data_IF_923767139313
#
_entry.id   IF_923767139313
#
_cell.length_a   1.000
_cell.length_b   1.000
_cell.length_c   1.000
_cell.angle_alpha   90.00
_cell.angle_beta   90.00
_cell.angle_gamma   90.00
#
_symmetry.space_group_name_H-M   'P 1'
#
loop_
_entity.id
_entity.type
_entity.pdbx_description
1 polymer ?
#
# COMPACT_ATOMS: atom_id res chain seq x y z
N UNK A 1 38.61 28.02 1.85
CA UNK A 1 37.99 27.87 3.31
C UNK A 1 36.38 27.03 2.11
N UNK A 2 35.86 25.85 2.92
CA UNK A 2 34.69 25.49 2.74
C UNK A 2 33.25 25.91 3.27
N UNK A 3 32.90 26.24 2.29
CA UNK A 3 31.54 27.11 2.74
C UNK A 3 30.67 25.71 3.11
N UNK A 4 30.62 25.47 4.24
CA UNK A 4 29.21 24.13 5.19
C UNK A 4 27.68 24.56 4.10
N UNK A 5 27.72 23.85 3.29
CA UNK A 5 26.38 24.15 2.78
C UNK A 5 25.17 23.81 3.87
N UNK A 6 24.52 24.54 4.08
CA UNK A 6 23.34 24.54 5.24
C UNK A 6 22.66 23.71 4.68
N UNK A 7 22.81 22.32 4.93
CA UNK A 7 21.46 21.45 5.60
C UNK A 7 20.32 21.61 5.81
N UNK A 8 18.94 21.38 5.59
CA UNK A 8 18.01 21.51 5.77
C UNK A 8 17.66 20.56 6.90
N UNK A 9 17.21 20.86 8.33
CA UNK A 9 16.46 19.48 9.29
C UNK A 9 16.02 18.37 8.28
N UNK A 10 14.93 19.45 7.39
CA UNK A 10 13.62 18.18 6.78
C UNK A 10 14.67 17.02 5.64
N UNK A 11 16.14 17.25 5.01
CA UNK A 11 16.47 16.38 4.66
C UNK A 11 17.86 15.51 5.63
N UNK A 12 17.32 15.04 6.78
CA UNK A 12 18.17 14.40 7.66
C UNK A 12 17.45 12.77 7.55
N UNK A 13 18.22 11.74 7.06
CA UNK A 13 17.48 11.04 7.00
C UNK A 13 17.67 10.40 8.98
N UNK A 14 16.38 9.07 8.92
CA UNK A 14 16.08 9.20 10.63
C UNK A 14 17.41 8.60 11.69
N UNK A 15 17.86 8.06 11.23
CA UNK A 15 19.59 7.72 11.84
C UNK A 15 20.76 9.07 11.97
N UNK A 16 20.05 9.94 10.53
CA UNK A 16 20.89 11.28 11.45
C UNK A 16 19.97 12.13 12.58
N UNK A 17 18.95 12.33 12.18
CA UNK A 17 17.43 12.98 13.29
C UNK A 17 18.22 12.20 14.71
N UNK A 18 18.26 10.85 14.62
CA UNK A 18 18.21 10.31 16.27
C UNK A 18 19.74 10.73 16.71
N UNK A 19 20.61 10.58 15.77
CA UNK A 19 21.99 10.98 16.46
C UNK A 19 21.91 11.87 16.66
N UNK A 20 21.41 12.91 16.14
CA UNK A 20 21.33 14.68 16.50
C UNK A 20 20.52 14.98 17.84
N UNK A 21 19.61 13.86 17.89
CA UNK A 21 19.04 13.87 19.17
C UNK A 21 19.54 14.10 20.30
N UNK A 22 20.13 12.66 20.14
CA UNK A 22 21.15 11.67 21.06
C UNK A 22 22.58 12.92 21.52
N UNK A 23 22.84 13.61 20.89
CA UNK A 23 24.14 14.77 21.06
C UNK A 23 23.42 16.05 21.27
N UNK A 24 22.11 16.32 21.19
CA UNK A 24 21.65 17.29 21.63
C UNK A 24 21.56 17.12 23.26
N UNK A 25 20.68 16.40 23.16
CA UNK A 25 20.56 15.38 24.84
C UNK A 25 21.86 15.05 25.46
N UNK A 26 22.85 14.60 25.31
CA UNK A 26 24.03 14.56 25.70
C UNK A 26 24.73 16.41 25.69
N UNK A 27 24.44 16.86 25.32
CA UNK A 27 25.00 18.60 25.51
C UNK A 27 24.14 18.80 26.74
N UNK A 28 22.76 18.90 26.56
CA UNK A 28 21.79 19.39 27.44
C UNK A 28 22.20 18.86 28.92
N UNK A 29 22.33 17.58 28.85
CA UNK A 29 22.85 16.87 30.51
C UNK A 29 24.32 17.46 30.94
N UNK A 30 25.37 17.74 29.99
CA UNK A 30 26.04 18.67 30.31
C UNK A 30 25.86 20.58 31.03
N UNK A 31 25.41 20.92 30.41
CA UNK A 31 25.02 22.39 30.76
C UNK A 31 23.77 22.36 31.95
N UNK A 32 23.79 20.65 32.86
CA UNK A 32 22.85 20.91 33.97
C UNK A 32 23.59 21.41 35.62
N UNK A 33 25.21 21.54 34.91
CA UNK A 33 25.90 22.14 36.12
C UNK A 33 26.25 23.32 36.14
N UNK A 34 25.71 24.53 34.96
CA UNK A 34 26.26 25.18 34.23
C UNK A 34 25.34 26.33 35.05
N UNK A 35 25.72 27.36 35.32
CA UNK A 35 25.13 28.75 35.63
C UNK A 35 23.76 29.50 34.91
N UNK A 36 22.66 29.25 34.95
CA UNK A 36 21.45 29.13 33.89
C UNK A 36 21.49 30.40 33.39
N UNK A 37 21.69 31.63 34.23
CA UNK A 37 21.30 32.86 33.82
C UNK A 37 22.23 33.43 32.03
N UNK A 38 23.29 32.80 32.04
CA UNK A 38 24.19 32.60 31.04
C UNK A 38 23.76 32.06 29.43
N UNK A 39 23.13 31.02 29.65
CA UNK A 39 22.15 29.89 28.90
C UNK A 39 20.95 30.08 28.56
N UNK A 40 20.58 31.56 28.64
CA UNK A 40 18.63 31.83 28.61
C UNK A 40 18.64 31.95 26.93
N UNK A 41 17.99 31.39 26.19
CA UNK A 41 17.72 31.39 24.89
C UNK A 41 18.43 30.16 24.28
N UNK A 42 19.63 29.19 25.18
CA UNK A 42 20.32 28.33 24.57
C UNK A 42 19.59 26.95 24.86
N UNK A 43 19.03 27.05 25.63
CA UNK A 43 17.68 25.99 26.49
C UNK A 43 16.64 25.90 25.60
N UNK A 44 15.96 27.18 25.11
CA UNK A 44 15.02 27.14 23.89
C UNK A 44 15.61 26.65 23.16
N UNK A 45 16.29 27.35 22.51
CA UNK A 45 16.79 26.81 21.12
C UNK A 45 16.67 24.94 20.97
N UNK A 46 17.23 24.51 22.07
CA UNK A 46 18.07 22.79 22.01
C UNK A 46 16.47 21.94 22.17
N UNK A 47 15.75 22.72 23.39
CA UNK A 47 14.21 22.36 23.78
C UNK A 47 13.20 22.33 22.20
N UNK A 48 13.47 23.32 21.77
CA UNK A 48 12.69 23.61 20.25
C UNK A 48 13.41 22.75 19.43
N UNK A 49 14.81 22.77 18.98
CA UNK A 49 15.12 21.37 18.23
C UNK A 49 15.06 20.19 19.08
N UNK A 50 15.17 19.51 19.86
CA UNK A 50 14.49 17.81 20.96
C UNK A 50 12.99 18.13 20.06
N UNK A 51 11.88 19.03 20.43
CA UNK A 51 10.53 18.78 19.80
C UNK A 51 10.58 18.67 18.84
N UNK A 52 11.64 20.06 17.76
CA UNK A 52 11.49 19.72 16.19
C UNK A 52 11.91 18.00 16.29
N UNK A 53 12.91 17.61 16.58
CA UNK A 53 13.55 16.39 16.42
C UNK A 53 12.76 15.83 17.20
N UNK A 54 11.45 15.04 18.02
CA UNK A 54 10.76 14.25 18.49
C UNK A 54 9.85 13.58 17.43
N UNK A 55 11.23 12.43 16.90
CA UNK A 55 10.69 11.60 15.74
C UNK A 55 10.17 10.18 16.25
N UNK A 56 9.13 10.25 16.14
CA UNK A 56 8.38 9.13 16.86
C UNK A 56 8.76 7.88 15.06
N UNK A 57 9.37 7.30 15.38
CA UNK A 57 10.06 6.18 14.59
C UNK A 57 9.32 4.86 14.66
N UNK A 58 8.65 4.62 13.78
CA UNK A 58 7.76 3.33 13.68
C UNK A 58 8.18 1.96 14.37
N UNK A 59 9.68 2.22 14.27
CA UNK A 59 9.99 0.84 15.28
C UNK A 59 9.61 1.11 16.93
N UNK A 60 9.67 2.17 17.59
CA UNK A 60 9.13 2.33 18.58
C UNK A 60 8.03 3.19 19.04
N UNK A 61 7.08 2.63 18.35
CA UNK A 61 5.75 3.13 18.81
C UNK A 61 4.83 2.38 20.03
N UNK A 62 4.14 2.31 20.72
CA UNK A 62 3.60 1.61 21.68
C UNK A 62 1.79 2.28 21.46
N UNK A 63 1.05 2.08 22.34
CA UNK A 63 -0.62 1.99 22.31
C UNK A 63 -0.21 3.55 22.92
N UNK A 64 0.72 4.11 24.06
CA UNK A 64 0.72 5.28 24.45
C UNK A 64 1.09 6.45 23.32
N UNK A 65 1.93 6.13 22.08
CA UNK A 65 2.05 7.22 21.29
C UNK A 65 0.67 7.46 20.19
N UNK A 66 -0.28 6.53 20.73
CA UNK A 66 -1.49 7.07 20.04
C UNK A 66 -2.55 7.67 20.61
N UNK A 67 -2.21 7.50 22.19
CA UNK A 67 -3.01 8.35 23.12
C UNK A 67 -2.17 10.16 22.95
N UNK A 68 -1.33 10.18 22.90
CA UNK A 68 -0.34 11.08 22.88
C UNK A 68 -0.98 11.94 21.57
N UNK A 69 -1.14 11.41 20.50
CA UNK A 69 -1.59 11.88 18.78
C UNK A 69 -2.83 12.05 19.42
N UNK A 70 -3.86 12.13 20.42
CA UNK A 70 -5.08 12.06 20.18
C UNK A 70 -6.06 10.75 19.79
N UNK A 71 -5.49 9.80 18.96
CA UNK A 71 -6.03 8.46 18.34
C UNK A 71 -6.86 7.98 19.62
N UNK A 72 -7.68 7.24 19.11
CA UNK A 72 -8.21 6.10 20.48
C UNK A 72 -9.23 5.35 19.29
N UNK A 73 -8.92 4.38 20.16
CA UNK A 73 -9.78 3.16 19.99
C UNK A 73 -11.06 3.58 20.06
N UNK A 74 -11.64 3.19 18.88
CA UNK A 74 -13.44 3.72 18.41
C UNK A 74 -14.22 2.07 19.46
N UNK A 75 -14.67 2.03 20.43
CA UNK A 75 -15.23 0.41 20.76
C UNK A 75 -16.02 0.09 19.78
N UNK A 76 -16.15 -1.32 19.56
CA UNK A 76 -16.15 -1.96 18.83
C UNK A 76 -18.36 -1.55 18.73
N UNK A 77 -18.64 -1.38 17.32
CA UNK A 77 -20.04 -1.14 17.59
C UNK A 77 -20.86 -2.17 18.56
N UNK A 78 -21.78 -2.62 19.44
CA UNK A 78 -22.04 -3.46 19.87
C UNK A 78 -23.01 -4.02 18.96
N UNK A 79 -21.91 -5.68 18.20
CA UNK A 79 -22.63 -6.06 17.17
C UNK A 79 -23.79 -6.84 18.03
N UNK A 80 -24.74 -6.44 17.21
CA UNK A 80 -25.94 -7.46 18.37
C UNK A 80 -26.27 -8.29 17.54
N UNK A 81 -25.67 -9.40 18.43
CA UNK A 81 -24.88 -10.69 17.73
C UNK A 81 -26.80 -11.07 17.59
N UNK A 82 -26.96 -10.90 15.70
CA UNK A 82 -27.73 -11.41 15.14
C UNK A 82 -27.00 -12.38 14.52
N UNK A 83 -25.94 -12.24 14.57
CA UNK A 83 -25.05 -13.63 13.76
C UNK A 83 -25.48 -15.21 14.11
N UNK A 84 -26.31 -15.50 15.21
CA UNK A 84 -27.24 -16.80 15.72
C UNK A 84 -28.49 -16.89 15.00
N UNK A 85 -29.21 -16.23 14.33
CA UNK A 85 -30.19 -16.31 13.62
C UNK A 85 -31.13 -16.32 12.21
N UNK A 86 -29.64 -15.66 11.65
CA UNK A 86 -29.89 -15.83 10.25
C UNK A 86 -29.20 -16.86 9.48
N UNK A 87 -29.67 -17.88 8.50
CA UNK A 87 -28.67 -18.74 7.61
C UNK A 87 -29.05 -17.83 6.72
N UNK A 88 -28.86 -16.31 6.51
CA UNK A 88 -28.79 -16.22 5.27
C UNK A 88 -27.37 -15.02 5.42
N UNK A 89 -26.51 -16.50 4.91
CA UNK A 89 -25.46 -15.25 4.49
C UNK A 89 -25.34 -14.29 3.31
N UNK A 90 -24.36 -13.34 4.15
CA UNK A 90 -24.26 -12.26 3.42
C UNK A 90 -24.19 -11.86 1.60
N UNK A 91 -24.60 -11.76 1.20
CA UNK A 91 -24.48 -12.30 -0.69
C UNK A 91 -22.97 -11.70 -1.04
N UNK A 92 -22.09 -10.85 -0.38
CA UNK A 92 -20.87 -10.76 -0.61
C UNK A 92 -19.80 -12.18 -0.23
N UNK A 93 -20.40 -13.29 0.35
CA UNK A 93 -19.47 -14.22 0.35
C UNK A 93 -20.29 -15.45 -0.39
N UNK A 94 -21.65 -15.15 -0.95
CA UNK A 94 -22.22 -16.55 -1.75
C UNK A 94 -21.31 -16.16 -3.13
N UNK A 95 -20.71 -14.83 -3.74
CA UNK A 95 -20.12 -14.66 -4.96
C UNK A 95 -18.79 -14.86 -5.14
N UNK A 96 -17.89 -15.30 -3.98
CA UNK A 96 -16.93 -15.83 -3.84
C UNK A 96 -16.74 -17.45 -4.90
N UNK A 97 -17.74 -18.26 -4.56
CA UNK A 97 -17.77 -19.80 -5.19
C UNK A 97 -18.37 -20.36 -6.58
N UNK A 98 -17.98 -18.76 -7.10
CA UNK A 98 -18.35 -19.26 -8.80
C UNK A 98 -17.68 -19.96 -9.30
N UNK A 99 -18.18 -21.05 -9.64
CA UNK A 99 -17.87 -22.04 -10.81
C UNK A 99 -16.30 -22.50 -11.18
N UNK A 100 -15.43 -23.60 -11.12
CA UNK A 100 -14.45 -24.12 -12.00
C UNK A 100 -14.34 -24.30 -12.92
N UNK A 101 -14.01 -22.64 -13.24
CA UNK A 101 -12.76 -23.54 -14.78
C UNK A 101 -11.13 -23.08 -14.22
N UNK A 102 -10.48 -23.96 -14.94
CA UNK A 102 -9.02 -24.15 -14.77
C UNK A 102 -8.49 -22.63 -14.89
N UNK A 103 -8.60 -21.65 -13.42
CA UNK A 103 -8.27 -20.81 -13.56
C UNK A 103 -6.58 -20.69 -12.50
N UNK A 104 -5.61 -20.04 -12.65
CA UNK A 104 -4.59 -20.27 -12.07
C UNK A 104 -4.22 -20.16 -10.92
N UNK A 105 -5.59 -19.60 -9.81
CA UNK A 105 -5.59 -19.46 -8.45
C UNK A 105 -6.99 -19.81 -7.86
N UNK A 106 -7.93 -21.13 -8.08
CA UNK A 106 -9.17 -21.33 -7.98
C UNK A 106 -8.95 -21.38 -6.73
N UNK A 107 -9.94 -21.30 -5.93
CA UNK A 107 -9.76 -21.67 -3.95
C UNK A 107 -9.22 -22.97 -3.52
N UNK A 108 -9.27 -23.68 -4.20
CA UNK A 108 -8.85 -25.39 -4.09
C UNK A 108 -7.16 -24.99 -4.63
N UNK A 109 -6.91 -24.19 -5.59
CA UNK A 109 -5.56 -24.18 -5.59
C UNK A 109 -4.56 -23.36 -4.83
N UNK A 110 -5.51 -22.36 -4.27
CA UNK A 110 -4.96 -21.40 -2.81
C UNK A 110 -4.57 -22.41 -1.97
N UNK A 111 -5.62 -23.30 -1.59
CA UNK A 111 -6.02 -24.10 -0.40
C UNK A 111 -4.31 -24.90 -0.80
N UNK A 112 -3.76 -25.80 -1.58
CA UNK A 112 -2.77 -26.79 -1.97
C UNK A 112 -1.51 -25.77 -2.28
N UNK A 113 -1.51 -24.52 -2.72
CA UNK A 113 -0.47 -23.84 -2.53
C UNK A 113 0.05 -23.39 -1.16
N UNK A 114 -1.14 -22.51 -0.38
CA UNK A 114 -0.97 -22.45 1.21
C UNK A 114 -0.61 -23.67 2.10
N UNK A 115 -0.65 -25.32 1.65
CA UNK A 115 -0.81 -26.31 2.42
C UNK A 115 1.15 -26.77 1.69
N UNK A 116 1.19 -26.63 0.91
CA UNK A 116 2.67 -26.65 -0.06
C UNK A 116 3.51 -25.71 1.10
N UNK A 117 3.02 -24.43 1.21
CA UNK A 117 4.31 -23.43 1.68
C UNK A 117 3.89 -23.47 3.44
N UNK A 118 3.12 -23.83 3.67
CA UNK A 118 3.41 -24.56 5.07
C UNK A 118 4.42 -25.99 5.41
N UNK A 119 4.22 -27.01 4.48
CA UNK A 119 5.24 -27.88 4.44
C UNK A 119 6.29 -27.88 4.31
N UNK A 120 7.34 -26.43 3.51
CA UNK A 120 8.44 -26.34 3.31
C UNK A 120 8.75 -25.15 4.48
N UNK A 121 8.30 -25.16 5.81
CA UNK A 121 8.82 -24.36 6.62
C UNK A 121 9.33 -22.70 6.04
N UNK A 122 8.74 -22.56 5.24
CA UNK A 122 8.88 -20.66 5.27
C UNK A 122 8.14 -19.94 5.92
N UNK A 123 7.05 -20.31 6.36
CA UNK A 123 5.75 -19.62 7.23
C UNK A 123 6.12 -18.96 8.52
N UNK A 124 6.95 -19.71 8.87
CA UNK A 124 7.68 -18.95 10.57
C UNK A 124 8.81 -18.17 10.04
N UNK A 125 9.35 -17.76 9.02
CA UNK A 125 10.28 -16.48 8.31
C UNK A 125 9.20 -15.30 7.92
N UNK A 126 9.93 -14.36 8.28
CA UNK A 126 9.20 -12.87 7.89
C UNK A 126 9.24 -13.01 6.07
N UNK A 127 9.86 -13.81 5.52
CA UNK A 127 10.36 -14.00 4.17
C UNK A 127 9.01 -14.73 3.55
N UNK A 128 8.51 -15.54 4.26
CA UNK A 128 7.28 -16.76 4.16
C UNK A 128 5.50 -15.91 4.26
N UNK A 129 6.21 -15.24 5.28
CA UNK A 129 4.86 -14.26 5.83
C UNK A 129 4.88 -13.50 4.43
N UNK A 130 5.52 -12.80 3.85
CA UNK A 130 5.68 -11.75 2.59
C UNK A 130 5.07 -13.08 1.31
N UNK A 131 5.66 -14.30 1.55
CA UNK A 131 5.33 -15.13 0.43
C UNK A 131 3.42 -15.06 0.32
N UNK A 132 3.30 -15.60 1.61
CA UNK A 132 1.77 -15.61 1.88
C UNK A 132 1.26 -14.54 1.37
N UNK A 133 1.26 -13.06 1.60
CA UNK A 133 0.74 -12.03 1.58
C UNK A 133 0.75 -12.00 0.00
N UNK A 134 1.69 -12.02 -0.62
CA UNK A 134 2.11 -11.99 -1.94
C UNK A 134 0.65 -12.53 -2.99
N UNK A 135 0.72 -13.71 -2.20
CA UNK A 135 -0.34 -15.18 -2.98
C UNK A 135 -1.79 -14.97 -2.71
N UNK A 136 -2.15 -14.23 -1.31
CA UNK A 136 -3.22 -13.50 -1.25
C UNK A 136 -3.87 -12.32 -2.35
N UNK A 137 -2.73 -10.80 -2.32
CA UNK A 137 -3.08 -10.03 -3.15
C UNK A 137 -2.74 -10.42 -4.55
N UNK A 138 -2.34 -11.84 -5.13
CA UNK A 138 -2.00 -12.44 -6.55
C UNK A 138 -3.38 -12.67 -6.48
N UNK A 139 -4.50 -13.77 -5.80
CA UNK A 139 -5.56 -13.80 -5.78
C UNK A 139 -6.53 -12.79 -5.80
N UNK A 140 -6.48 -12.28 -4.89
CA UNK A 140 -7.44 -10.88 -5.20
C UNK A 140 -7.60 -10.33 -6.43
N UNK A 141 -6.14 -9.91 -6.96
CA UNK A 141 -5.76 -9.54 -8.15
C UNK A 141 -6.54 -10.69 -9.60
N UNK A 142 -5.93 -11.97 -9.24
CA UNK A 142 -6.76 -12.67 -10.18
C UNK A 142 -8.08 -12.41 -10.19
N UNK A 143 -8.99 -12.40 -9.29
CA UNK A 143 -10.64 -11.99 -9.10
C UNK A 143 -11.11 -10.83 -9.73
N UNK A 144 -10.37 -9.82 -9.22
CA UNK A 144 -10.85 -8.70 -10.33
C UNK A 144 -10.83 -8.51 -11.68
N UNK A 145 -9.87 -9.58 -12.22
CA UNK A 145 -9.93 -9.54 -13.66
C UNK A 145 -11.06 -10.28 -14.10
N UNK A 146 -11.45 -11.54 -13.68
CA UNK A 146 -12.19 -12.58 -13.46
C UNK A 146 -13.48 -12.38 -13.52
N UNK A 147 -13.90 -11.24 -13.04
CA UNK A 147 -15.36 -10.66 -12.81
C UNK A 147 -15.56 -9.56 -13.60
N UNK A 148 -14.81 -9.30 -14.91
CA UNK A 148 -15.05 -8.26 -16.07
C UNK A 148 -15.33 -9.22 -17.30
N UNK A 149 -15.33 -10.63 -17.68
CA UNK A 149 -15.35 -11.35 -18.36
C UNK A 149 -16.64 -11.49 -18.66
N UNK A 150 -17.68 -10.61 -19.73
CA UNK A 150 -18.88 -10.77 -20.06
C UNK A 150 -19.11 -12.04 -20.01
N UNK A 151 -20.09 -12.40 -18.79
CA UNK A 151 -21.46 -13.42 -19.27
C UNK A 151 -21.76 -13.55 -20.39
N UNK A 152 -20.99 -13.92 -21.52
CA UNK A 152 -21.77 -14.71 -22.63
C UNK A 152 -23.23 -15.16 -22.18
N UNK A 153 -24.07 -14.48 -22.00
CA UNK A 153 -25.82 -15.26 -21.81
C UNK A 153 -25.69 -16.12 -22.83
N UNK A 154 -25.65 -17.36 -22.12
CA UNK A 154 -26.23 -18.23 -22.77
C UNK A 154 -27.79 -18.00 -22.92
N UNK A 155 -27.79 -17.94 -24.31
CA UNK A 155 -29.26 -17.35 -24.82
C UNK A 155 -29.66 -18.65 -25.34
N UNK A 156 -30.59 -19.41 -24.51
CA UNK A 156 -31.33 -20.76 -24.77
C UNK A 156 -31.25 -20.39 -26.93
N UNK A 157 -30.29 -21.78 -27.05
CA UNK A 157 -30.30 -22.06 -28.69
C UNK A 157 -31.96 -22.11 -29.07
N UNK A 158 -32.31 -21.30 -29.21
CA UNK A 158 -33.78 -21.48 -30.09
C UNK A 158 -33.69 -22.16 -31.26
N UNK A 159 -34.33 -23.33 -31.44
CA UNK A 159 -34.54 -24.61 -32.35
C UNK A 159 -34.70 -23.55 -33.64
N UNK A 160 -33.27 -23.65 -34.49
CA UNK A 160 -33.54 -23.47 -36.51
C UNK A 160 -34.84 -23.18 -37.10
N UNK A 161 -35.77 -22.57 -37.12
CA UNK A 161 -36.63 -22.81 -38.50
C UNK A 161 -35.42 -21.86 -39.55
N UNK A 162 -35.86 -23.08 -40.45
CA UNK A 162 -34.71 -22.43 -41.74
C UNK A 162 -35.92 -21.60 -42.17
N UNK A 163 -35.64 -20.49 -43.44
CA UNK A 163 -35.81 -20.35 -44.55
C UNK A 163 -34.89 -20.39 -45.50
N UNK A 164 -34.26 -21.04 -46.61
CA UNK A 164 -33.99 -21.32 -48.12
C UNK A 164 -32.75 -19.74 -48.67
N UNK A 165 -31.90 -19.95 -49.06
CA UNK A 165 -30.93 -19.48 -49.87
C UNK A 165 -31.67 -18.63 -50.93
N UNK A 166 -31.83 -17.69 -51.61
CA UNK A 166 -31.26 -17.20 -52.54
C UNK A 166 -30.18 -17.17 -53.27
N UNK A 167 -29.71 -17.89 -54.38
CA UNK A 167 -28.61 -17.91 -55.16
C UNK A 167 -28.73 -16.35 -56.22
N UNK A 168 -27.45 -15.73 -56.01
CA UNK A 168 -27.09 -15.31 -57.29
C UNK A 168 -25.64 -15.15 -57.51
N UNK A 169 -25.55 -15.01 -58.94
CA UNK A 169 -24.45 -15.50 -59.84
C UNK A 169 -23.91 -14.60 -60.76
N UNK A 170 -22.53 -14.66 -60.28
CA UNK A 170 -21.72 -13.69 -61.09
C UNK A 170 -21.71 -12.16 -61.51
N UNK A 171 -19.86 -12.11 -61.58
CA UNK A 171 -19.78 -10.42 -61.57
C UNK A 171 -17.93 -10.65 -61.80
N UNK A 172 -17.97 -11.14 -62.91
CA UNK A 172 -16.22 -11.13 -63.00
C UNK A 172 -15.64 -9.53 -63.34
N UNK A 173 -14.62 -8.66 -62.78
CA UNK A 173 -14.49 -7.52 -63.40
C UNK A 173 -12.45 -7.57 -63.09
N UNK A 174 -12.09 -7.52 -64.34
CA UNK A 174 -10.44 -6.67 -64.56
C UNK A 174 -9.43 -5.72 -63.31
N UNK A 175 -8.06 -6.32 -63.07
CA UNK A 175 -7.35 -5.68 -63.23
C UNK A 175 -7.25 -4.20 -63.59
N UNK A 176 -6.48 -3.04 -63.55
CA UNK A 176 -4.80 -2.62 -63.78
C UNK A 176 -3.89 -2.78 -62.68
N UNK A 177 -2.63 -3.01 -62.44
CA UNK A 177 -1.19 -2.19 -62.10
C UNK A 177 -0.71 -1.09 -61.41
N UNK A 178 -0.06 -0.90 -60.67
CA UNK A 178 1.36 -0.14 -60.41
C UNK A 178 1.33 1.33 -60.63
N UNK A 179 2.42 2.13 -59.86
CA UNK A 179 3.93 1.42 -59.33
C UNK A 179 4.61 2.28 -58.25
N UNK A 180 5.65 1.01 -57.34
CA UNK A 180 6.77 1.81 -57.51
C UNK A 180 7.66 2.88 -57.47
N UNK A 181 8.04 3.18 -55.82
CA UNK A 181 9.01 4.67 -55.98
C UNK A 181 9.72 3.94 -54.60
N UNK A 182 10.94 3.69 -54.65
CA UNK A 182 12.72 3.56 -54.17
C UNK A 182 13.27 4.56 -53.99
N UNK A 183 13.91 4.14 -52.84
CA UNK A 183 15.88 4.95 -52.56
C UNK A 183 15.00 5.70 -51.25
N UNK A 184 15.79 5.59 -50.49
CA UNK A 184 17.08 5.67 -49.84
C UNK A 184 17.75 5.97 -48.45
N UNK A 185 18.55 5.05 -48.45
CA UNK A 185 19.98 4.35 -47.27
C UNK A 185 20.69 5.60 -47.31
N UNK A 186 20.99 5.81 -45.81
CA UNK A 186 22.65 6.58 -45.63
C UNK A 186 22.57 6.41 -44.34
N UNK A 187 24.16 6.02 -44.03
CA UNK A 187 24.31 5.79 -42.84
C UNK A 187 25.11 6.69 -42.30
N UNK A 188 25.37 6.71 -40.84
CA UNK A 188 26.63 7.37 -39.87
C UNK A 188 26.57 6.54 -38.94
N UNK A 189 28.07 5.71 -38.41
CA UNK A 189 29.27 5.54 -38.40
C UNK A 189 29.78 6.04 -37.07
N UNK A 190 30.58 5.29 -37.03
CA UNK A 190 31.13 5.22 -34.99
C UNK A 190 32.26 5.97 -34.96
N UNK A 191 32.35 6.24 -33.28
CA UNK A 191 33.36 7.07 -33.14
C UNK A 191 33.60 6.23 -32.05
N UNK A 192 34.57 5.44 -32.04
CA UNK A 192 35.79 5.08 -30.95
C UNK A 192 36.57 5.65 -30.35
N UNK A 193 37.07 5.34 -29.31
CA UNK A 193 38.22 6.12 -28.56
C UNK A 193 38.13 7.21 -27.09
N UNK A 194 39.06 7.13 -26.37
CA UNK A 194 39.87 6.19 -26.15
C UNK A 194 39.91 6.22 -24.46
N UNK A 195 40.62 4.79 -23.64
CA UNK A 195 41.16 4.44 -22.78
C UNK A 195 41.99 5.61 -22.15
N UNK A 196 42.38 6.04 -20.78
CA UNK A 196 43.61 6.38 -20.03
C UNK A 196 43.13 5.71 -18.87
N UNK A 197 44.19 4.63 -18.38
CA UNK A 197 44.74 4.13 -17.03
C UNK A 197 45.48 5.01 -16.14
N UNK A 198 45.62 4.58 -15.08
CA UNK A 198 46.98 5.61 -13.98
C UNK A 198 45.61 6.13 -12.97
N UNK A 199 45.20 5.86 -12.30
CA UNK A 199 46.31 5.37 -11.15
C UNK A 199 45.70 5.45 -9.51
N UNK A 200 46.37 4.41 -8.84
CA UNK A 200 46.03 4.76 -6.87
C UNK A 200 45.15 4.30 -6.43
N UNK A 201 45.57 2.91 -5.46
CA UNK A 201 44.49 1.94 -4.69
C UNK A 201 44.49 3.03 -3.24
N UNK A 202 43.01 3.55 -3.13
CA UNK A 202 42.08 4.39 -2.03
C UNK A 202 41.65 3.14 -1.20
N UNK A 203 42.62 2.56 -0.07
CA UNK A 203 41.70 1.73 0.80
C UNK A 203 40.15 1.79 1.29
N UNK A 204 39.04 1.62 0.41
CA UNK A 204 38.46 1.67 0.67
C UNK A 204 37.37 0.68 1.55
N UNK A 205 37.07 0.98 2.94
CA UNK A 205 36.64 0.60 3.59
C UNK A 205 35.45 0.27 3.43
N UNK A 206 34.53 -0.86 2.84
CA UNK A 206 33.34 -1.03 2.47
C UNK A 206 32.32 -0.59 3.77
N UNK A 207 31.36 0.69 3.15
CA UNK A 207 30.68 0.58 4.08
C UNK A 207 29.29 0.32 3.18
N UNK A 208 28.61 -0.78 3.44
CA UNK A 208 27.75 -1.20 2.59
C UNK A 208 26.89 -0.61 2.94
N UNK A 209 27.05 0.00 1.43
CA UNK A 209 25.56 0.17 0.87
C UNK A 209 24.72 -0.50 0.52
N UNK A 210 23.72 -0.40 1.91
CA UNK A 210 22.33 -0.94 1.56
C UNK A 210 21.82 -0.22 0.18
N UNK A 211 21.88 -0.39 -0.87
CA UNK A 211 21.08 -0.54 -2.20
C UNK A 211 19.91 -1.51 -1.88
N UNK A 212 18.79 -0.30 -1.33
CA UNK A 212 17.72 -1.11 -1.11
C UNK A 212 17.10 -1.68 -2.75
N UNK A 213 17.33 -2.78 -2.84
CA UNK A 213 16.52 -3.14 -4.08
C UNK A 213 15.27 -3.60 -3.49
N UNK A 214 14.49 -2.34 -3.92
CA UNK A 214 13.19 -2.06 -4.28
C UNK A 214 12.58 -3.05 -5.10
N UNK A 215 11.98 -4.06 -4.69
CA UNK A 215 11.01 -4.95 -4.94
C UNK A 215 10.22 -4.24 -6.34
N UNK A 216 10.26 -4.57 -7.73
CA UNK A 216 9.53 -3.94 -8.80
C UNK A 216 8.11 -4.03 -7.88
N UNK A 217 7.78 -2.40 -8.28
CA UNK A 217 5.86 -2.51 -8.29
C UNK A 217 5.36 -3.57 -9.08
N UNK A 218 4.29 -4.21 -8.44
CA UNK A 218 3.19 -4.87 -9.24
C UNK A 218 1.68 -4.05 -9.35
N UNK A 219 2.10 -3.92 -11.14
CA UNK A 219 0.91 -3.44 -11.52
C UNK A 219 -0.16 -4.46 -12.44
N UNK A 220 -1.29 -3.97 -11.60
CA UNK A 220 -2.95 -4.75 -12.17
C UNK A 220 -3.37 -3.89 -12.75
N UNK A 221 -4.33 -4.10 -14.33
CA UNK A 221 -4.81 -2.94 -14.33
C UNK A 221 -6.71 -3.57 -14.10
N UNK A 222 -7.36 -2.74 -13.76
CA UNK A 222 -8.66 -3.41 -13.48
C UNK A 222 -9.63 -2.67 -14.72
N UNK A 223 -10.15 -4.13 -15.01
CA UNK A 223 -10.86 -3.81 -16.37
C UNK A 223 -12.67 -2.56 -15.78
N UNK A 224 -12.92 -1.83 -17.06
CA UNK A 224 -13.78 -1.24 -15.91
C UNK A 224 -15.49 -1.84 -16.08
N UNK A 225 -15.99 -1.82 -15.26
CA UNK A 225 -17.25 -2.40 -14.33
C UNK A 225 -18.33 -2.04 -15.32
N UNK A 226 -18.40 -2.38 -16.56
CA UNK A 226 -19.96 -2.60 -16.88
C UNK A 226 -20.48 -1.28 -17.50
N UNK A 227 -20.16 0.08 -17.66
CA UNK A 227 -20.52 0.91 -18.03
C UNK A 227 -19.85 1.53 -19.48
N UNK A 228 -20.41 1.58 -21.09
CA UNK A 228 -19.71 1.93 -22.08
C UNK A 228 -19.48 3.21 -22.09
N UNK A 229 -19.60 4.22 -20.76
CA UNK A 229 -18.91 5.42 -20.76
C UNK A 229 -17.34 5.44 -20.82
N UNK A 230 -16.62 6.09 -21.77
CA UNK A 230 -15.40 5.89 -21.98
C UNK A 230 -14.24 6.39 -21.39
N UNK A 231 -14.35 6.24 -19.85
CA UNK A 231 -13.86 6.47 -19.10
C UNK A 231 -12.95 5.21 -18.78
N UNK A 232 -11.45 5.38 -18.87
CA UNK A 232 -10.96 4.30 -18.79
C UNK A 232 -10.43 4.08 -17.02
N UNK A 233 -10.48 2.60 -17.32
CA UNK A 233 -10.14 1.83 -16.10
C UNK A 233 -9.45 2.25 -15.02
N UNK A 234 -9.63 2.12 -13.79
CA UNK A 234 -8.76 2.78 -12.66
C UNK A 234 -7.90 1.40 -12.76
N UNK A 235 -6.21 1.87 -12.62
CA UNK A 235 -5.27 0.95 -12.54
C UNK A 235 -5.25 0.98 -10.94
N UNK A 236 -4.71 -0.81 -10.65
CA UNK A 236 -4.24 -1.23 -9.53
C UNK A 236 -2.53 -1.29 -9.18
N UNK A 237 -2.19 -0.73 -8.60
CA UNK A 237 -0.94 -0.06 -8.39
C UNK A 237 -0.47 -0.49 -6.59
N UNK A 238 0.62 -2.02 -6.76
CA UNK A 238 1.18 -2.52 -5.45
C UNK A 238 2.26 -2.43 -5.06
N UNK A 239 2.58 -0.98 -4.12
CA UNK A 239 3.85 -0.79 -4.07
C UNK A 239 4.53 -1.22 -2.88
N UNK A 240 5.77 -2.58 -2.81
CA UNK A 240 6.01 -3.05 -1.39
C UNK A 240 7.28 -1.85 -1.04
N UNK A 241 7.30 -1.65 -0.19
CA UNK A 241 8.18 -1.05 0.87
C UNK A 241 7.97 0.07 1.08
N UNK A 242 6.83 0.71 0.94
CA UNK A 242 6.30 2.11 0.94
C UNK A 242 6.81 3.03 1.65
N UNK A 243 7.99 3.59 1.63
CA UNK A 243 8.02 5.01 2.86
C UNK A 243 6.66 5.92 2.53
N UNK A 244 6.19 6.05 4.16
CA UNK A 244 5.25 6.80 4.51
C UNK A 244 6.31 8.39 5.02
N UNK A 245 6.24 9.52 4.15
CA UNK A 245 6.65 11.06 4.30
C UNK A 245 6.91 11.44 5.75
N UNK A 246 7.39 11.66 6.17
CA UNK A 246 8.09 12.58 7.51
C UNK A 246 6.60 13.85 7.81
N UNK A 247 5.63 13.32 8.72
CA UNK A 247 4.28 14.16 8.87
C UNK A 247 4.47 14.68 9.92
N UNK A 248 3.85 15.31 10.57
CA UNK A 248 3.59 16.18 11.45
C UNK A 248 2.18 15.28 12.28
N UNK A 249 1.87 15.23 13.09
CA UNK A 249 0.81 14.82 14.09
C UNK A 249 0.36 15.43 15.02
N UNK A 250 -0.82 16.56 15.15
CA UNK A 250 -0.68 16.84 16.46
C UNK A 250 -1.00 16.39 17.82
N UNK A 251 -0.26 16.47 18.52
CA UNK A 251 -0.57 16.08 20.09
C UNK A 251 -1.64 16.87 20.84
N UNK A 252 -2.08 15.61 21.77
CA UNK A 252 -3.46 16.52 22.60
C UNK A 252 -3.33 17.46 22.62
N UNK A 253 -4.49 17.92 24.01
CA UNK A 253 -4.62 19.32 24.01
C UNK A 253 -4.10 19.82 24.97
N UNK A 254 -3.23 19.46 25.92
CA UNK A 254 -2.55 19.82 26.94
C UNK A 254 -1.15 20.28 26.59
N UNK A 255 -0.76 20.00 25.07
CA UNK A 255 0.15 20.63 24.48
C UNK A 255 0.12 21.09 23.57
N UNK A 256 -0.45 22.13 22.77
CA UNK A 256 -0.37 22.46 21.25
C UNK A 256 0.47 23.06 20.90
N UNK A 257 1.81 23.02 21.42
CA UNK A 257 3.07 23.37 20.55
C UNK A 257 3.54 21.89 20.44
N UNK A 258 3.72 21.03 20.51
CA UNK A 258 4.06 19.48 20.48
C UNK A 258 3.61 18.64 19.58
N UNK A 259 3.78 18.92 18.18
CA UNK A 259 3.54 18.23 17.45
C UNK A 259 4.25 17.28 17.07
N UNK A 260 3.92 15.79 17.08
CA UNK A 260 4.82 14.43 16.84
C UNK A 260 4.54 14.30 15.85
N UNK A 261 5.91 14.37 15.21
CA UNK A 261 6.76 13.82 13.67
C UNK A 261 6.83 12.53 13.50
N UNK A 262 5.89 12.23 12.71
CA UNK A 262 5.52 10.60 11.98
C UNK A 262 6.67 10.13 10.54
N UNK A 263 7.40 8.87 10.73
CA UNK A 263 7.64 8.35 9.39
C UNK A 263 7.66 7.04 9.57
N UNK A 264 8.01 6.39 8.34
CA UNK A 264 8.48 4.81 8.50
C UNK A 264 8.00 4.05 7.03
N UNK A 265 8.32 3.11 7.11
CA UNK A 265 7.55 2.01 6.36
C UNK A 265 6.64 1.43 5.77
N UNK A 266 5.26 1.31 4.99
CA UNK A 266 4.48 0.27 5.35
C UNK A 266 5.04 -1.02 4.52
N UNK A 267 4.99 -2.17 4.56
CA UNK A 267 4.90 -3.34 3.59
C UNK A 267 4.41 -3.24 2.34
N UNK A 268 3.23 -3.02 2.41
CA UNK A 268 2.22 -2.64 1.05
C UNK A 268 1.49 -1.81 1.40
N UNK A 269 1.48 -0.86 0.20
CA UNK A 269 0.86 0.33 -0.25
C UNK A 269 0.06 -0.22 -1.62
N UNK A 270 -1.43 -0.30 -1.36
CA UNK A 270 -1.66 -0.57 -2.20
C UNK A 270 -2.99 0.53 -2.95
N UNK A 271 -2.95 1.32 -4.13
CA UNK A 271 -2.92 2.63 -4.83
C UNK A 271 -3.86 1.75 -5.83
N UNK A 272 -5.33 2.24 -6.00
CA UNK A 272 -6.41 2.53 -6.74
C UNK A 272 -6.20 3.69 -7.54
N UNK A 273 -6.08 3.74 -8.89
CA UNK A 273 -5.65 4.89 -9.12
C UNK A 273 -6.51 5.25 -10.90
N UNK A 274 -6.75 6.58 -10.94
CA UNK A 274 -7.24 6.80 -12.22
C UNK A 274 -6.42 6.84 -13.36
N UNK A 275 -6.79 6.40 -14.58
CA UNK A 275 -6.16 6.12 -15.84
C UNK A 275 -5.13 6.87 -15.90
N UNK A 276 -5.69 8.15 -16.05
CA UNK A 276 -4.63 9.50 -16.53
C UNK A 276 -3.80 9.65 -15.38
N UNK A 277 -3.36 9.31 -14.43
CA UNK A 277 -2.67 9.12 -13.24
C UNK A 277 -1.35 7.95 -13.09
N UNK A 278 -2.39 6.88 -13.71
CA UNK A 278 -1.54 6.04 -13.61
C UNK A 278 0.32 5.56 -13.83
N UNK A 279 0.01 6.15 -15.48
CA UNK A 279 1.64 5.93 -15.63
C UNK A 279 2.85 6.53 -15.39
N UNK A 280 2.07 8.08 -14.75
CA UNK A 280 2.84 9.16 -14.06
C UNK A 280 3.43 8.52 -12.92
N UNK A 281 2.11 7.82 -12.08
CA UNK A 281 2.48 6.87 -11.08
C UNK A 281 3.68 5.40 -10.75
N UNK A 282 3.16 5.09 -11.80
CA UNK A 282 4.50 3.78 -12.17
C UNK A 282 5.35 4.12 -12.28
N UNK A 283 5.97 5.04 -12.78
CA UNK A 283 7.49 5.86 -12.97
C UNK A 283 7.95 6.54 -12.04
N UNK A 284 7.26 7.10 -10.99
CA UNK A 284 7.44 7.83 -10.19
C UNK A 284 6.40 7.33 -8.84
N UNK A 285 6.78 6.10 -8.08
CA UNK A 285 5.90 6.57 -6.75
C UNK A 285 5.77 7.25 -5.83
N UNK A 286 6.71 8.10 -5.71
CA UNK A 286 6.97 9.02 -5.01
C UNK A 286 5.67 9.97 -4.98
N UNK A 287 5.23 10.26 -5.71
CA UNK A 287 4.11 11.41 -6.20
C UNK A 287 3.37 11.00 -5.37
N UNK A 288 2.53 9.85 -4.59
CA UNK A 288 1.98 9.17 -3.43
C UNK A 288 2.70 9.94 -2.02
N UNK A 289 3.72 10.23 -2.48
CA UNK A 289 3.85 11.25 -0.98
C UNK A 289 3.33 12.87 -0.67
N UNK A 290 2.43 12.85 -1.93
CA UNK A 290 1.74 13.88 -1.62
C UNK A 290 0.31 13.84 -1.90
N UNK A 291 -0.57 15.04 -1.92
CA UNK A 291 -1.89 14.72 -1.78
C UNK A 291 -2.15 14.37 -3.61
N UNK A 292 -3.00 13.51 -3.74
CA UNK A 292 -3.11 13.06 -5.08
C UNK A 292 -4.46 12.71 -5.19
N UNK A 293 -5.65 13.71 -5.82
CA UNK A 293 -6.92 13.90 -6.49
C UNK A 293 -7.33 12.71 -6.90
N UNK A 294 -8.40 12.56 -6.72
CA UNK A 294 -8.97 10.68 -7.23
C UNK A 294 -8.28 9.59 -6.87
N UNK A 295 -7.12 9.63 -6.32
CA UNK A 295 -6.26 8.25 -5.67
C UNK A 295 -7.01 7.47 -4.70
N UNK A 296 -7.34 5.92 -4.44
CA UNK A 296 -7.24 5.60 -3.27
C UNK A 296 -6.53 4.57 -2.60
N UNK A 297 -6.41 4.49 -1.52
CA UNK A 297 -4.92 3.72 -0.93
C UNK A 297 -5.87 2.65 0.10
N UNK A 298 -5.15 1.82 0.61
CA UNK A 298 -5.09 0.91 1.68
C UNK A 298 -3.80 0.53 1.93
N UNK A 299 -3.25 0.18 3.36
CA UNK A 299 -2.33 -0.02 3.86
C UNK A 299 -2.02 -1.73 4.23
N UNK A 300 -1.06 -2.06 3.98
CA UNK A 300 -0.23 -3.69 4.52
C UNK A 300 0.37 -3.51 5.02
N UNK A 301 0.51 -3.45 6.76
CA UNK A 301 1.61 -4.15 7.26
C UNK A 301 1.84 -5.00 8.07
N UNK A 302 2.85 -5.58 8.16
CA UNK A 302 3.59 -7.40 7.74
C UNK A 302 4.46 -7.46 9.77
N UNK A 303 3.55 -8.65 10.15
CA UNK A 303 4.92 -8.97 11.05
C UNK A 303 6.09 -9.69 11.14
N UNK A 304 7.07 -9.43 11.81
CA UNK A 304 8.13 -10.35 11.31
C UNK A 304 8.46 -12.02 12.13
N UNK A 305 7.44 -11.86 13.24
CA UNK A 305 7.36 -13.12 13.88
C UNK A 305 6.25 -13.93 13.65
N UNK A 306 6.29 -14.59 13.59
CA UNK A 306 5.28 -15.83 13.54
C UNK A 306 4.31 -16.56 14.72
N UNK A 307 4.56 -15.15 15.84
CA UNK A 307 3.29 -15.78 17.38
C UNK A 307 2.10 -14.90 16.84
N UNK A 308 0.89 -14.90 16.43
CA UNK A 308 -0.09 -14.13 16.36
C UNK A 308 -0.41 -13.01 17.56
N UNK A 309 0.29 -13.09 18.79
CA UNK A 309 0.44 -12.05 19.68
C UNK A 309 1.11 -10.93 19.40
N UNK A 310 1.54 -11.06 17.97
CA UNK A 310 2.20 -9.74 17.33
C UNK A 310 1.34 -8.65 16.86
N UNK A 311 0.38 -9.56 16.24
CA UNK A 311 -0.77 -8.15 16.06
C UNK A 311 -1.43 -6.88 16.37
N UNK A 312 -1.34 -7.71 17.59
CA UNK A 312 -2.05 -6.28 18.39
C UNK A 312 -0.54 -5.08 18.54
N UNK A 313 0.88 -6.04 19.09
CA UNK A 313 1.87 -4.96 19.43
C UNK A 313 1.95 -4.36 17.89
N UNK A 314 1.63 -4.84 16.65
CA UNK A 314 2.07 -4.08 15.41
C UNK A 314 0.61 -2.63 15.00
N UNK A 315 0.10 -3.14 15.66
CA UNK A 315 -1.66 -2.11 15.46
C UNK A 315 -0.99 -1.14 15.80
N UNK A 316 -0.67 -0.25 17.19
CA UNK A 316 -0.10 0.92 16.91
C UNK A 316 0.55 1.89 15.98
N UNK A 317 1.80 1.07 16.07
CA UNK A 317 2.87 1.59 14.20
C UNK A 317 1.69 1.08 13.37
N UNK A 318 0.57 0.79 12.96
CA UNK A 318 -0.02 0.46 12.03
C UNK A 318 -1.04 1.55 11.44
N UNK A 319 -1.59 1.61 12.71
CA UNK A 319 -2.51 2.81 13.07
C UNK A 319 -1.71 4.14 12.50
N UNK A 320 -0.82 4.48 13.38
CA UNK A 320 -0.14 6.10 13.31
C UNK A 320 0.70 5.81 12.67
N UNK A 321 0.76 5.37 11.21
CA UNK A 321 1.38 5.24 9.80
C UNK A 321 0.73 5.63 9.03
N UNK A 322 -0.79 5.12 9.16
CA UNK A 322 -2.31 5.37 8.26
C UNK A 322 -2.49 6.72 8.82
N UNK A 323 -2.26 7.62 9.82
CA UNK A 323 -2.89 8.39 10.27
C UNK A 323 -1.96 9.69 9.59
N UNK A 324 -0.77 9.59 10.23
CA UNK A 324 0.10 10.12 9.50
C UNK A 324 0.23 10.06 7.12
N UNK A 325 -0.47 9.15 6.99
CA UNK A 325 -0.92 8.97 5.61
C UNK A 325 -1.76 9.77 5.50
N UNK A 326 -2.86 9.88 5.95
CA UNK A 326 -4.22 10.87 5.63
C UNK A 326 -4.14 11.45 5.91
N UNK A 327 -3.63 12.34 6.82
CA UNK A 327 -3.42 13.55 7.40
C UNK A 327 -2.51 14.48 6.19
N UNK A 328 -1.85 13.74 5.66
CA UNK A 328 -0.55 13.96 4.58
C UNK A 328 -1.69 13.95 2.61
N UNK A 329 -2.71 12.86 3.06
CA UNK A 329 -3.10 12.99 1.90
C UNK A 329 -4.52 13.67 2.01
N UNK A 330 -4.73 14.56 2.95
CA UNK A 330 -5.90 15.45 3.48
C UNK A 330 -7.69 14.69 3.19
N UNK A 331 -7.50 13.22 3.87
CA UNK A 331 -8.51 12.73 3.23
C UNK A 331 -9.30 12.17 4.58
N UNK A 332 -10.20 12.01 4.48
CA UNK A 332 -11.25 11.79 6.42
C UNK A 332 -10.64 10.42 6.64
N UNK A 333 -10.51 9.44 5.72
CA UNK A 333 -10.41 7.97 6.46
C UNK A 333 -9.35 6.67 5.85
N UNK A 334 -9.03 6.16 6.09
CA UNK A 334 -8.15 5.37 4.92
C UNK A 334 -8.20 4.03 5.92
N UNK A 335 -8.38 2.42 5.13
CA UNK A 335 -8.47 1.42 5.55
C UNK A 335 -6.97 1.13 5.64
N UNK A 336 -6.58 -0.28 6.44
CA UNK A 336 -5.29 -0.61 6.32
C UNK A 336 -5.29 -1.96 7.43
N UNK A 337 -4.06 -2.97 7.34
CA UNK A 337 -4.49 -4.13 7.88
C UNK A 337 -3.00 -5.01 8.44
N UNK A 338 -3.26 -5.06 9.41
CA UNK A 338 -1.90 -5.80 9.95
C UNK A 338 -1.72 -7.51 9.60
N UNK A 339 -0.69 -8.35 9.39
CA UNK A 339 -0.60 -9.35 8.83
C UNK A 339 0.62 -9.91 9.28
N UNK A 340 0.58 -11.39 9.49
CA UNK A 340 1.60 -12.48 9.56
C UNK A 340 1.71 -13.63 9.00
N UNK A 341 1.04 -12.97 7.66
CA UNK A 341 0.70 -14.28 6.77
C UNK A 341 -0.17 -14.86 6.46
N UNK A 342 -0.36 -15.38 7.72
CA UNK A 342 -1.49 -16.18 7.81
C UNK A 342 -2.60 -16.28 9.14
N UNK A 343 -2.25 -14.90 9.54
CA UNK A 343 -3.58 -14.12 10.59
C UNK A 343 -3.39 -12.98 9.59
N UNK A 344 -4.83 -12.24 9.94
CA UNK A 344 -4.94 -10.86 9.41
C UNK A 344 -5.91 -10.01 10.38
N UNK A 345 -5.82 -8.79 10.63
CA UNK A 345 -6.75 -7.90 11.43
C UNK A 345 -6.61 -6.53 10.34
N UNK A 346 -8.05 -6.36 10.04
CA UNK A 346 -8.26 -4.86 9.36
C UNK A 346 -9.02 -4.20 10.54
N UNK A 347 -8.13 -2.99 9.61
CA UNK A 347 -8.50 -1.83 10.58
C UNK A 347 -8.68 -0.74 9.79
N UNK A 348 -9.71 0.61 9.96
CA UNK A 348 -9.97 1.62 9.65
C UNK A 348 -9.58 2.37 10.19
N UNK A 349 -8.57 3.59 9.80
CA UNK A 349 -8.86 5.19 10.59
C UNK A 349 -9.87 5.92 10.38
N UNK A 350 -10.25 6.84 11.02
CA UNK A 350 -11.04 8.03 10.92
C UNK A 350 -10.56 9.19 11.27
N UNK A 351 -9.64 10.18 10.97
CA UNK A 351 -9.78 11.68 11.41
C UNK A 351 -10.62 12.48 11.86
N UNK A 352 -10.16 12.92 13.04
CA UNK A 352 -11.55 13.73 13.80
C UNK A 352 -12.08 14.69 13.11
N UNK A 353 -13.44 15.20 12.97
CA UNK A 353 -13.81 16.60 12.57
C UNK A 353 -12.60 17.92 12.23
N UNK A 354 -12.17 17.91 14.00
CA UNK A 354 -10.96 19.38 14.06
C UNK A 354 -10.13 18.91 13.60
N UNK A 355 -9.78 17.62 12.62
CA UNK A 355 -7.74 17.48 12.43
C UNK A 355 -7.29 16.77 13.59
N UNK A 356 -7.63 16.57 14.78
CA UNK A 356 -6.62 16.62 15.70
C UNK A 356 -6.78 15.02 16.20
N UNK A 357 -5.98 13.81 15.84
CA UNK A 357 -6.10 12.86 16.29
C UNK A 357 -6.58 12.22 15.38
N UNK A 358 -7.63 11.25 16.12
CA UNK A 358 -8.53 10.76 15.37
C UNK A 358 -9.33 9.21 16.30
N UNK A 359 -10.07 8.18 15.60
CA UNK A 359 -10.40 6.70 16.02
C UNK A 359 -10.49 5.71 14.99
N UNK A 360 -9.97 4.78 15.56
CA UNK A 360 -9.94 3.45 14.42
C UNK A 360 -10.70 1.94 15.31
N UNK A 361 -11.02 1.44 14.34
CA UNK A 361 -11.59 0.25 14.76
C UNK A 361 -11.09 -0.91 14.22
N UNK A 362 -11.05 -1.90 14.63
CA UNK A 362 -10.45 -3.57 14.12
C UNK A 362 -11.59 -4.36 13.81
N UNK A 363 -10.94 -5.66 12.88
CA UNK A 363 -11.66 -6.74 13.10
C UNK A 363 -11.46 -7.95 13.73
N UNK A 364 -11.85 -8.75 14.27
CA UNK A 364 -11.31 -9.71 14.67
C UNK A 364 -10.02 -10.16 14.04
N UNK A 365 -9.14 -11.38 14.70
CA UNK A 365 -8.13 -11.52 13.57
C UNK A 365 -9.00 -12.83 13.01
N UNK A 366 -8.68 -12.80 11.81
CA UNK A 366 -9.12 -14.06 10.65
C UNK A 366 -8.06 -15.20 10.14
N UNK A 367 -7.85 -16.03 10.69
CA UNK A 367 -6.87 -16.93 10.15
C UNK A 367 -7.07 -17.78 8.71
N UNK A 368 -6.25 -17.62 8.01
CA UNK A 368 -5.99 -18.22 6.38
C UNK A 368 -5.94 -19.90 6.36
N UNK A 369 -6.07 -20.51 8.33
CA UNK A 369 -5.85 -22.21 8.60
C UNK A 369 -7.88 -22.25 8.26
N UNK A 370 -8.26 -21.53 8.53
CA UNK A 370 -9.75 -21.84 8.16
C UNK A 370 -10.32 -21.12 7.07
N UNK A 371 -10.68 -22.13 5.89
CA UNK A 371 -11.76 -21.77 4.51
C UNK A 371 -12.41 -20.67 4.14
N UNK A 372 -13.39 -20.83 5.56
CA UNK A 372 -14.59 -19.62 5.70
C UNK A 372 -13.78 -18.58 5.98
N UNK A 373 -12.78 -18.37 7.22
CA UNK A 373 -11.88 -17.28 7.44
C UNK A 373 -11.15 -16.11 6.21
N UNK A 374 -10.53 -17.48 5.65
CA UNK A 374 -9.97 -16.69 4.20
C UNK A 374 -10.59 -16.58 2.89
N UNK A 375 -11.55 -16.87 3.05
CA UNK A 375 -12.74 -16.32 1.84
C UNK A 375 -12.80 -14.97 2.11
N UNK A 376 -13.12 -14.52 3.84
CA UNK A 376 -13.08 -13.62 4.10
C UNK A 376 -12.21 -12.38 3.81
N UNK A 377 -11.47 -12.61 3.65
CA UNK A 377 -10.21 -12.04 3.97
C UNK A 377 -9.39 -11.58 2.33
N UNK A 378 -9.74 -12.46 1.58
CA UNK A 378 -9.81 -12.26 0.21
C UNK A 378 -10.87 -11.40 -0.57
N UNK A 379 -12.63 -11.80 0.25
CA UNK A 379 -13.33 -10.94 -0.22
C UNK A 379 -13.61 -9.45 0.06
N UNK A 380 -13.11 -9.15 1.29
CA UNK A 380 -12.61 -7.75 2.36
C UNK A 380 -11.92 -7.20 1.40
N UNK A 381 -10.85 -7.30 0.84
CA UNK A 381 -9.60 -7.00 -0.14
C UNK A 381 -9.87 -6.70 -0.80
N UNK A 382 -10.66 -7.76 -1.90
CA UNK A 382 -11.41 -7.36 -3.09
C UNK A 382 -12.92 -6.19 -3.23
N UNK A 383 -13.15 -6.20 -2.08
CA UNK A 383 -14.61 -5.25 -1.72
C UNK A 383 -13.77 -4.29 -1.45
N UNK A 384 -12.83 -3.96 -1.12
CA UNK A 384 -11.77 -2.37 -0.32
C UNK A 384 -11.33 -2.31 -2.28
N UNK A 385 -10.46 -3.10 -2.86
CA UNK A 385 -10.33 -2.72 -4.17
C UNK A 385 -11.28 -2.25 -5.13
N UNK A 386 -12.70 -2.66 -4.95
CA UNK A 386 -13.85 -2.62 -6.04
C UNK A 386 -14.47 -1.17 -5.32
N UNK A 387 -14.68 -0.49 -3.73
CA UNK A 387 -15.42 0.32 -3.62
C UNK A 387 -14.21 1.23 -2.61
N UNK A 388 -12.98 1.36 -3.33
CA UNK A 388 -11.90 2.29 -3.23
C UNK A 388 -12.47 3.37 -3.26
N UNK A 389 -13.13 4.41 -4.13
CA UNK A 389 -13.84 4.99 -4.24
C UNK A 389 -14.87 5.68 -2.90
N UNK A 390 -15.39 4.43 -2.79
CA UNK A 390 -16.54 4.78 -1.50
C UNK A 390 -16.01 5.32 0.14
N UNK A 391 -16.18 6.48 0.38
CA UNK A 391 -16.11 7.16 1.53
C UNK A 391 -16.14 6.01 2.36
N UNK A 392 -15.45 6.01 3.02
CA UNK A 392 -15.56 4.64 3.80
C UNK A 392 -16.48 4.85 5.53
N UNK A 393 -17.29 4.36 5.03
CA UNK A 393 -18.70 4.76 6.40
C UNK A 393 -18.30 3.61 7.43
N UNK A 394 -18.45 3.83 8.54
CA UNK A 394 -17.48 3.82 9.61
C UNK A 394 -18.22 1.99 9.69
N UNK A 395 -19.42 1.80 9.33
CA UNK A 395 -20.54 0.24 9.40
C UNK A 395 -19.52 -0.47 8.31
N UNK A 396 -18.80 -0.02 7.66
CA UNK A 396 -18.28 -1.01 6.89
C UNK A 396 -17.29 -2.33 7.14
N UNK A 397 -16.73 -2.12 7.90
CA UNK A 397 -15.79 -2.95 8.68
C UNK A 397 -15.80 -4.30 8.66
N UNK A 398 -17.59 -4.38 8.39
CA UNK A 398 -18.20 -5.78 9.30
C UNK A 398 -18.76 -6.62 8.28
N UNK A 399 -19.19 -5.91 7.18
CA UNK A 399 -20.26 -6.59 6.46
C UNK A 399 -20.19 -6.72 4.61
#
# INVERSE_FOLDING_TARGET
MNTHAKRKLSSLTSAEASALLSALNDCYQRFEHLDLEALDGLHDTIASLQLRLRHISLTKVTENSLEVCGIQAASPPVLRSTLGQSETTSPLIRDSRIAGGDKPVSSDGLDNLLARIDKTFFTKSANGAKLVTDIVLLRVATMLESSNQPVESIEPTRPSSSPLKPLALAGEGYAPHTPRSSISSMPRSRSSSPVSRHSSPSRHVRGASHRSSADPALFVTIPPSRSPSQDAAPQLIVLPDFVIPLTNLPATIDDQDSDITVSGVCDYLIALVPPDIGPGLRDRPQLLRNEVPGVTCFAVFQTKSSSGTELDVLLPKAVLAVAAFVKRQKKPSMRGAVTSGKEWMFFVYNTAHDGRGGSYRTSPILSLDSVEERDVVVGLLKSWIERGYEDVDETELFW
#
